data_IF_189540053404
#
_entry.id   IF_189540053404
#
_cell.length_a   1.000
_cell.length_b   1.000
_cell.length_c   1.000
_cell.angle_alpha   90.00
_cell.angle_beta   90.00
_cell.angle_gamma   90.00
#
_symmetry.space_group_name_H-M   'P 1'
#
loop_
_entity.id
_entity.type
_entity.pdbx_description
1 polymer ?
#
# COMPACT_ATOMS: atom_id res chain seq x y z
N UNK A 1 -12.40 1.94 -2.30
CA UNK A 1 -10.95 1.78 -2.17
C UNK A 1 -9.93 1.36 -3.74
N UNK A 2 -10.25 0.41 -3.51
CA UNK A 2 -9.70 -0.31 -5.09
C UNK A 2 -9.61 0.54 -6.26
N UNK A 3 -11.38 0.79 -6.65
CA UNK A 3 -11.43 2.27 -7.40
C UNK A 3 -10.43 3.35 -7.84
N UNK A 4 -9.70 3.96 -6.65
CA UNK A 4 -8.99 4.84 -6.02
C UNK A 4 -7.55 4.69 -5.99
N UNK A 5 -7.16 3.03 -5.89
CA UNK A 5 -5.82 2.60 -6.10
C UNK A 5 -5.66 2.43 -7.73
N UNK A 6 -6.72 1.70 -8.54
CA UNK A 6 -6.40 1.87 -10.15
C UNK A 6 -6.62 2.94 -10.37
N UNK A 7 -7.04 4.37 -10.13
CA UNK A 7 -7.02 5.36 -10.61
C UNK A 7 -6.04 6.35 -10.67
N UNK A 8 -5.26 6.06 -9.44
CA UNK A 8 -3.94 6.54 -8.85
C UNK A 8 -2.50 5.75 -9.81
N UNK A 9 -2.55 4.51 -9.89
CA UNK A 9 -2.09 3.70 -10.56
C UNK A 9 -2.12 4.06 -12.24
N UNK A 10 -3.25 3.81 -12.89
CA UNK A 10 -3.79 3.85 -14.37
C UNK A 10 -3.36 5.13 -15.00
N UNK A 11 -4.63 6.32 -14.14
CA UNK A 11 -4.69 7.50 -14.58
C UNK A 11 -4.09 8.74 -14.06
N UNK A 12 -3.43 8.68 -13.06
CA UNK A 12 -2.64 9.78 -12.37
C UNK A 12 -1.09 9.23 -12.82
N UNK A 13 -1.17 7.91 -13.17
CA UNK A 13 0.88 7.63 -13.17
C UNK A 13 1.61 7.74 -12.05
N UNK A 14 0.78 7.61 -10.68
CA UNK A 14 1.70 7.38 -9.38
C UNK A 14 2.92 6.75 -9.34
N UNK A 15 3.71 6.58 -9.34
CA UNK A 15 4.57 5.85 -8.99
C UNK A 15 4.88 5.14 -7.71
N UNK A 16 4.62 5.74 -6.78
CA UNK A 16 4.51 5.18 -5.39
C UNK A 16 3.12 5.32 -4.76
N UNK A 17 2.40 4.26 -4.72
CA UNK A 17 0.70 3.96 -3.57
C UNK A 17 1.11 3.13 -2.27
N UNK A 18 0.96 4.12 -1.93
CA UNK A 18 0.64 3.52 -0.38
C UNK A 18 -0.39 2.56 0.15
N UNK A 19 -0.53 1.81 0.98
CA UNK A 19 -2.22 1.63 1.32
C UNK A 19 -1.68 0.66 2.56
N UNK A 20 -2.38 1.49 3.72
CA UNK A 20 -2.54 1.59 4.75
C UNK A 20 -3.58 0.80 5.21
N UNK A 21 -3.47 -0.45 5.71
CA UNK A 21 -4.72 -1.58 6.60
C UNK A 21 -4.13 -2.01 7.27
N UNK A 22 -4.88 -2.01 8.58
CA UNK A 22 -3.91 -2.69 9.66
C UNK A 22 -4.12 -4.40 10.00
N UNK A 23 -5.27 -4.86 8.34
CA UNK A 23 -5.56 -6.31 8.58
C UNK A 23 -4.96 -6.70 7.41
N UNK A 24 -4.12 -5.81 6.12
CA UNK A 24 -3.40 -6.68 5.22
C UNK A 24 -3.23 -8.26 5.25
N UNK A 25 -2.67 -8.60 6.35
CA UNK A 25 -2.45 -10.15 6.00
C UNK A 25 -3.63 -10.99 6.42
N UNK A 26 -4.50 -10.59 7.78
CA UNK A 26 -5.73 -11.26 7.78
C UNK A 26 -6.69 -11.50 6.57
N UNK A 27 -6.90 -10.06 5.83
CA UNK A 27 -7.79 -10.23 5.02
C UNK A 27 -7.13 -11.06 3.44
N UNK A 28 -6.01 -11.15 3.13
CA UNK A 28 -5.64 -11.69 2.53
C UNK A 28 -5.55 -11.51 0.84
N UNK A 29 -6.74 -10.34 0.45
CA UNK A 29 -7.17 -9.72 -0.96
C UNK A 29 -6.36 -8.74 -1.31
N UNK A 30 -5.62 -8.46 -0.68
CA UNK A 30 -4.24 -7.20 -0.89
C UNK A 30 -3.49 -7.73 -1.14
N UNK A 31 -2.84 -8.36 -0.11
CA UNK A 31 -1.44 -8.64 -0.09
C UNK A 31 -0.93 -9.00 -2.15
N UNK A 32 -1.12 -9.73 -2.86
CA UNK A 32 -1.52 -9.90 -3.81
C UNK A 32 -0.64 -8.43 -4.83
N UNK A 33 -1.66 -7.63 -4.54
CA UNK A 33 -1.07 -6.42 -5.43
C UNK A 33 -0.25 -5.69 -4.53
N UNK A 34 0.12 -5.89 -3.64
CA UNK A 34 1.60 -5.56 -2.63
C UNK A 34 2.65 -5.53 -3.21
N UNK A 35 3.66 -4.93 -3.72
CA UNK A 35 5.25 -5.00 -4.42
C UNK A 35 6.13 -5.40 -3.20
N UNK A 36 5.99 -4.31 -2.27
CA UNK A 36 6.78 -4.41 -1.08
C UNK A 36 5.33 -4.32 0.05
N UNK A 37 5.64 -5.10 0.91
CA UNK A 37 5.06 -4.81 2.71
C UNK A 37 5.92 -4.59 3.30
N UNK A 38 5.57 -3.06 4.12
CA UNK A 38 6.36 -2.47 4.76
C UNK A 38 5.48 -2.32 6.22
N UNK A 39 5.56 -3.42 7.63
CA UNK A 39 5.56 -3.85 8.92
C UNK A 39 5.93 -2.41 9.44
N UNK A 40 5.41 -1.47 10.50
CA UNK A 40 5.49 -1.02 11.58
C UNK A 40 5.64 -1.91 12.79
N UNK A 41 6.95 -1.40 13.48
CA UNK A 41 6.71 -3.15 14.67
C UNK A 41 6.80 -2.19 15.98
N UNK A 42 6.39 -2.02 17.14
CA UNK A 42 6.60 -1.96 18.03
C UNK A 42 6.04 -3.09 19.60
N UNK A 43 6.63 -2.20 20.75
CA UNK A 43 6.28 -3.05 21.94
C UNK A 43 4.90 -3.31 22.06
N UNK A 44 3.95 -4.18 22.64
CA UNK A 44 2.65 -4.59 22.64
C UNK A 44 1.84 -3.72 23.71
N UNK A 45 3.02 -3.23 24.60
CA UNK A 45 2.35 -2.06 25.53
C UNK A 45 2.63 -0.74 24.87
N UNK A 46 3.34 -0.51 24.38
CA UNK A 46 3.63 1.04 23.50
C UNK A 46 2.40 0.74 22.68
N UNK A 47 1.58 -0.32 22.05
CA UNK A 47 1.23 -0.18 21.29
C UNK A 47 -0.41 0.00 21.86
N UNK A 48 -0.50 -0.77 22.60
CA UNK A 48 -1.55 -0.11 23.80
C UNK A 48 -1.70 0.37 24.30
N UNK A 49 -1.05 1.61 24.84
CA UNK A 49 -0.78 3.00 25.14
C UNK A 49 -0.94 3.66 24.15
N UNK A 50 -0.45 3.60 23.25
CA UNK A 50 -0.46 4.43 22.37
C UNK A 50 -2.01 4.12 21.44
N UNK A 51 -2.64 2.96 21.51
CA UNK A 51 -3.79 2.95 21.25
C UNK A 51 -5.18 4.06 21.88
N UNK A 52 -5.20 3.47 23.34
CA UNK A 52 -5.70 4.10 24.24
C UNK A 52 -5.45 6.16 24.58
N UNK A 53 -4.06 6.71 23.94
CA UNK A 53 -4.24 7.80 24.08
C UNK A 53 -5.23 8.49 23.35
N UNK A 54 -5.03 7.82 21.43
CA UNK A 54 -5.59 8.02 20.56
C UNK A 54 -6.92 8.05 20.49
N UNK A 55 -7.73 6.76 20.82
CA UNK A 55 -8.77 6.36 20.31
C UNK A 55 -9.78 6.31 21.53
N UNK A 56 -8.92 6.16 22.92
CA UNK A 56 -9.56 6.27 24.09
C UNK A 56 -10.63 7.95 24.45
N UNK A 57 -10.09 8.73 24.26
CA UNK A 57 -10.07 10.08 24.07
C UNK A 57 -11.09 10.50 22.82
N UNK A 58 -10.80 10.16 21.89
CA UNK A 58 -12.27 10.74 20.69
C UNK A 58 -12.99 9.45 20.53
N UNK A 59 -12.63 8.09 20.72
CA UNK A 59 -13.69 7.30 20.72
C UNK A 59 -14.40 6.42 21.66
N UNK A 60 -13.78 6.80 22.80
CA UNK A 60 -14.32 6.11 24.20
C UNK A 60 -13.94 4.73 24.25
N UNK A 61 -12.49 4.50 23.45
CA UNK A 61 -12.31 3.06 23.08
C UNK A 61 -11.96 2.62 25.08
N UNK A 62 -12.37 1.88 25.35
CA UNK A 62 -12.06 0.97 26.59
C UNK A 62 -10.65 0.60 26.63
N UNK A 63 -9.96 0.48 27.64
CA UNK A 63 -8.80 -0.83 27.75
C UNK A 63 -9.43 -2.20 27.15
N UNK A 64 -10.20 -2.45 28.31
CA UNK A 64 -10.95 -4.23 27.67
C UNK A 64 -10.72 -4.04 26.47
N UNK A 65 -11.51 -3.03 25.63
CA UNK A 65 -12.10 -3.47 24.09
C UNK A 65 -10.50 -3.58 23.44
N UNK A 66 -9.70 -2.16 23.70
CA UNK A 66 -8.39 -2.32 23.17
C UNK A 66 -7.62 -3.40 23.44
N UNK A 67 -7.43 -4.37 24.08
CA UNK A 67 -6.98 -5.63 24.43
C UNK A 67 -7.49 -6.97 23.46
N UNK A 68 -8.79 -6.35 23.14
CA UNK A 68 -9.56 -7.82 22.50
C UNK A 68 -9.42 -7.24 21.24
N UNK A 69 -8.96 -6.13 20.73
CA UNK A 69 -8.39 -5.60 19.53
C UNK A 69 -7.76 -6.12 19.19
N UNK A 70 -6.36 -5.90 19.85
CA UNK A 70 -4.87 -6.25 19.68
C UNK A 70 -4.97 -8.04 19.43
N UNK A 71 -5.64 -8.44 20.51
CA UNK A 71 -5.96 -10.11 20.63
C UNK A 71 -6.53 -11.00 19.46
N UNK A 72 -7.52 -9.87 18.65
CA UNK A 72 -7.75 -10.51 17.51
C UNK A 72 -7.35 -10.44 16.55
N UNK A 73 -6.11 -9.64 16.30
CA UNK A 73 -5.27 -9.56 15.25
C UNK A 73 -4.40 -10.68 14.86
N UNK A 74 -3.35 -11.02 13.94
CA UNK A 74 -2.46 -12.07 13.85
C UNK A 74 -1.16 -11.20 14.84
N UNK A 75 -0.43 -11.96 15.66
CA UNK A 75 0.61 -11.24 16.28
C UNK A 75 1.67 -10.78 15.20
N UNK A 76 2.35 -9.37 15.87
CA UNK A 76 3.10 -9.20 15.70
C UNK A 76 4.40 -9.27 15.02
N UNK A 77 4.74 -10.55 15.60
CA UNK A 77 6.16 -11.29 15.58
C UNK A 77 5.86 -11.93 14.05
N UNK A 78 4.37 -12.53 13.91
CA UNK A 78 3.74 -13.29 12.46
C UNK A 78 3.98 -12.35 11.54
N UNK A 79 3.72 -10.75 11.77
CA UNK A 79 3.76 -9.94 10.56
C UNK A 79 5.03 -9.12 9.89
N UNK A 80 5.66 -9.48 11.16
CA UNK A 80 7.45 -8.82 10.84
C UNK A 80 7.85 -10.59 10.47
N UNK A 81 7.74 -11.28 10.44
CA UNK A 81 8.04 -12.72 10.03
C UNK A 81 7.51 -12.74 8.28
N UNK A 82 6.87 -12.04 8.05
CA UNK A 82 5.98 -11.76 6.62
C UNK A 82 6.25 -10.25 5.51
N UNK A 83 6.61 -9.57 6.25
CA UNK A 83 7.14 -8.32 5.93
C UNK A 83 8.66 -8.77 5.03
N UNK A 84 8.68 -7.56 3.95
CA UNK A 84 9.72 -7.28 3.11
C UNK A 84 10.60 -6.42 4.09
N UNK A 85 10.04 -5.44 4.57
CA UNK A 85 10.33 -4.58 5.53
C UNK A 85 10.03 -4.29 6.46
N UNK A 86 11.15 -4.14 7.58
CA UNK A 86 10.75 -3.90 9.09
C UNK A 86 11.13 -2.28 9.79
N UNK A 87 10.09 -1.58 10.25
CA UNK A 87 10.38 -0.01 10.86
C UNK A 87 10.20 -0.92 12.25
N UNK A 88 11.29 -0.27 12.90
CA UNK A 88 11.27 -0.20 14.82
C UNK A 88 10.41 1.23 15.19
N UNK A 89 9.08 0.96 15.30
CA UNK A 89 8.51 2.26 16.18
C UNK A 89 8.69 2.44 17.82
N UNK A 90 9.61 2.03 18.40
CA UNK A 90 9.73 1.76 19.59
C UNK A 90 10.94 3.14 20.52
N UNK A 91 11.14 3.80 19.29
CA UNK A 91 12.26 4.78 19.59
C UNK A 91 11.63 6.14 19.14
N UNK A 92 12.08 7.06 19.55
CA UNK A 92 11.77 8.62 18.62
C UNK A 92 10.61 9.02 17.27
N UNK A 93 9.87 9.79 17.22
CA UNK A 93 9.35 10.50 15.75
C UNK A 93 10.44 10.11 15.49
N UNK A 94 11.85 11.41 15.07
CA UNK A 94 12.61 11.96 14.25
C UNK A 94 13.51 10.46 13.73
N UNK A 95 13.37 9.34 14.45
CA UNK A 95 14.16 7.87 14.15
C UNK A 95 13.36 7.46 13.58
N UNK A 96 12.09 7.30 13.45
CA UNK A 96 11.01 6.32 12.66
C UNK A 96 10.56 7.52 11.30
N UNK A 97 10.80 8.75 10.90
CA UNK A 97 10.93 9.69 9.77
C UNK A 97 11.57 9.23 9.25
N UNK A 98 12.81 9.04 9.66
CA UNK A 98 14.33 8.04 8.98
C UNK A 98 14.19 7.27 8.27
N UNK A 99 14.04 6.50 9.54
CA UNK A 99 13.41 5.04 8.84
C UNK A 99 12.59 5.02 7.67
N UNK A 100 11.69 5.93 7.93
CA UNK A 100 10.04 5.67 6.80
C UNK A 100 10.91 6.33 5.37
N UNK A 101 11.76 7.84 5.24
CA UNK A 101 12.20 8.18 4.43
C UNK A 101 13.41 6.92 3.70
N UNK A 102 14.46 6.19 4.52
CA UNK A 102 14.91 5.25 3.83
C UNK A 102 14.52 4.65 3.30
N UNK A 103 13.11 4.17 3.76
CA UNK A 103 12.49 2.63 2.76
C UNK A 103 11.89 3.43 1.73
N UNK A 104 11.23 5.01 1.66
CA UNK A 104 10.76 4.87 0.28
C UNK A 104 11.65 5.64 -0.67
N UNK A 105 13.08 5.76 -0.28
CA UNK A 105 14.36 5.69 -1.32
C UNK A 105 14.16 4.34 -2.03
N UNK A 106 14.21 3.07 -0.70
CA UNK A 106 14.63 1.75 -1.38
C UNK A 106 13.53 1.32 -2.10
N UNK A 107 11.73 1.70 -2.03
CA UNK A 107 10.95 0.81 -2.83
C UNK A 107 11.09 1.90 -4.12
N UNK A 108 11.87 3.35 -4.00
CA UNK A 108 11.42 4.44 -5.63
C UNK A 108 11.51 3.29 -6.42
N UNK A 109 10.64 3.20 -7.57
CA UNK A 109 11.36 2.46 -8.93
C UNK A 109 12.17 3.23 -9.59
N UNK A 110 13.08 2.56 -10.97
CA UNK A 110 13.97 3.58 -11.43
C UNK A 110 13.17 4.59 -12.69
N UNK A 111 13.92 5.63 -12.69
CA UNK A 111 13.25 6.40 -13.56
C UNK A 111 12.71 5.79 -14.95
N UNK A 112 13.83 5.42 -15.31
CA UNK A 112 14.22 4.29 -16.46
C UNK A 112 12.90 3.21 -16.96
N UNK A 113 12.34 2.81 -15.90
CA UNK A 113 11.53 1.27 -15.43
C UNK A 113 10.01 2.12 -15.78
N UNK A 114 9.78 3.41 -14.94
CA UNK A 114 8.90 4.11 -15.60
C UNK A 114 8.29 4.27 -16.46
N UNK A 115 9.48 4.64 -17.53
CA UNK A 115 9.44 5.83 -18.11
C UNK A 115 9.19 4.01 -19.75
N UNK A 116 9.52 3.37 -19.41
CA UNK A 116 9.54 1.95 -19.94
C UNK A 116 7.99 1.66 -19.96
N UNK A 117 7.82 1.32 -18.85
CA UNK A 117 6.22 1.17 -18.33
C UNK A 117 5.28 1.77 -18.82
N UNK A 118 5.26 2.94 -19.14
CA UNK A 118 4.38 4.47 -19.80
C UNK A 118 4.41 3.77 -21.16
N UNK A 119 5.58 3.36 -21.86
CA UNK A 119 5.79 3.87 -23.15
C UNK A 119 4.87 2.59 -23.87
N UNK A 120 5.09 1.13 -22.99
CA UNK A 120 4.74 0.05 -23.27
C UNK A 120 2.78 0.04 -23.14
N UNK A 121 2.71 0.49 -22.55
CA UNK A 121 0.80 1.15 -21.90
C UNK A 121 0.74 2.05 -23.34
N UNK A 122 1.29 2.55 -23.75
CA UNK A 122 0.97 3.90 -24.68
C UNK A 122 0.81 2.78 -25.70
N UNK A 123 1.81 2.57 -25.98
CA UNK A 123 1.92 1.56 -27.62
C UNK A 123 0.89 0.79 -27.68
N UNK A 124 0.77 -0.17 -26.20
CA UNK A 124 -0.79 -1.20 -26.65
C UNK A 124 -1.73 0.00 -26.92
N UNK A 125 -2.07 0.81 -26.25
CA UNK A 125 -3.30 1.83 -26.70
C UNK A 125 -3.70 2.08 -28.05
N UNK A 126 -2.28 2.70 -28.48
CA UNK A 126 -2.49 3.28 -29.78
C UNK A 126 -2.60 2.00 -31.16
N UNK A 127 -1.87 0.80 -31.29
CA UNK A 127 -2.54 -0.33 -31.59
C UNK A 127 -3.73 -1.17 -31.66
N UNK A 128 -4.64 -0.67 -30.43
CA UNK A 128 -5.96 -1.10 -30.22
C UNK A 128 -6.50 0.20 -30.97
N UNK A 129 -6.21 1.30 -30.57
CA UNK A 129 -7.20 2.29 -31.51
C UNK A 129 -7.00 2.25 -33.00
N UNK A 130 -5.59 1.97 -33.60
CA UNK A 130 -5.31 1.84 -34.78
C UNK A 130 -6.26 0.58 -35.39
N UNK A 131 -6.14 -0.84 -34.73
CA UNK A 131 -6.78 -1.91 -35.10
C UNK A 131 -8.16 -1.42 -35.32
N UNK A 132 -9.28 -0.73 -34.13
CA UNK A 132 -10.65 -0.97 -34.02
C UNK A 132 -10.64 -0.07 -35.47
N UNK A 133 -10.31 1.36 -35.74
CA UNK A 133 -10.26 2.27 -36.59
C UNK A 133 -10.50 1.59 -38.05
N UNK A 134 -9.32 0.66 -38.23
CA UNK A 134 -9.06 -0.06 -39.27
C UNK A 134 -10.26 -0.73 -39.70
N UNK A 135 -11.03 -1.27 -38.49
CA UNK A 135 -12.08 -2.31 -38.74
C UNK A 135 -12.89 -1.49 -38.83
N UNK A 136 -13.58 -0.81 -38.01
CA UNK A 136 -14.68 0.32 -38.54
C UNK A 136 -14.48 0.75 -39.93
N UNK A 137 -13.05 1.31 -40.35
CA UNK A 137 -13.18 1.34 -42.12
C UNK A 137 -13.52 0.44 -42.59
N UNK A 138 -13.16 -0.60 -42.46
CA UNK A 138 -13.21 -1.47 -43.22
C UNK A 138 -15.06 -1.65 -43.25
N UNK A 139 -15.61 -1.82 -42.33
CA UNK A 139 -17.42 -2.22 -42.45
C UNK A 139 -17.98 -0.86 -43.18
N UNK A 140 -17.57 0.02 -42.58
CA UNK A 140 -18.08 1.38 -43.31
C UNK A 140 -17.80 1.70 -45.05
N UNK A 141 -17.15 1.39 -45.59
CA UNK A 141 -16.75 1.54 -46.93
C UNK A 141 -16.92 0.52 -47.95
N UNK A 142 -17.77 -0.86 -47.00
CA UNK A 142 -18.41 -2.38 -47.98
C UNK A 142 -19.67 -1.93 -48.15
#
# INVERSE_FOLDING_TARGET
MLSRLAKAIFLQWKSIVVLDTPLLFESKTLLPFCSKVVVVACSKDQQLARMLARDGNEKGLSEHDAKKRLESQIPLEVKVRRADIVIDNSQDVDLLKRSAMEVLDQVRPSNAGELAFRAIVLGCAAKLTGTIVRAVYNTVIR
#
